data_IF_198238117168
#
_entry.id   IF_198238117168
#
_cell.length_a   1.000
_cell.length_b   1.000
_cell.length_c   1.000
_cell.angle_alpha   90.00
_cell.angle_beta   90.00
_cell.angle_gamma   90.00
#
_symmetry.space_group_name_H-M   'P 1'
#
loop_
_entity.id
_entity.type
_entity.pdbx_description
1 polymer ?
#
# COMPACT_ATOMS: atom_id res chain seq x y z
N UNK A 1 -9.57 66.34 40.86
CA UNK A 1 -9.52 64.86 41.47
C UNK A 1 -11.20 64.42 41.89
N UNK A 2 -12.17 63.41 41.44
CA UNK A 2 -11.63 62.56 40.66
C UNK A 2 -12.96 62.47 39.85
N UNK A 3 -12.83 61.49 39.18
CA UNK A 3 -12.89 60.08 38.25
C UNK A 3 -14.71 59.14 37.99
N UNK A 4 -13.92 59.27 36.59
CA UNK A 4 -15.34 59.17 35.78
C UNK A 4 -15.87 57.76 36.12
N UNK A 5 -17.15 57.54 35.53
CA UNK A 5 -18.10 55.81 35.96
C UNK A 5 -17.41 55.46 34.48
N UNK A 6 -16.89 54.23 34.96
CA UNK A 6 -17.03 52.68 34.28
C UNK A 6 -18.12 51.86 34.22
N UNK A 7 -19.09 52.12 32.89
CA UNK A 7 -20.14 51.12 32.64
C UNK A 7 -19.43 49.94 32.52
N UNK A 8 -19.13 48.63 33.02
CA UNK A 8 -18.19 47.88 32.59
C UNK A 8 -19.66 46.54 31.76
N UNK A 9 -19.73 47.05 30.47
CA UNK A 9 -21.19 45.89 29.82
C UNK A 9 -20.53 44.21 30.14
N UNK A 10 -21.61 43.94 30.74
CA UNK A 10 -21.32 42.43 31.36
C UNK A 10 -21.50 41.54 29.90
N UNK A 11 -20.21 40.74 29.68
CA UNK A 11 -20.22 39.89 28.32
C UNK A 11 -21.02 38.84 28.56
N UNK A 12 -22.24 37.94 28.25
CA UNK A 12 -22.52 36.56 28.36
C UNK A 12 -21.69 35.56 28.52
N UNK A 13 -21.34 35.25 29.55
CA UNK A 13 -20.79 34.29 30.22
C UNK A 13 -21.21 32.56 29.21
N UNK A 14 -20.10 32.51 28.20
CA UNK A 14 -20.82 30.99 27.73
C UNK A 14 -20.15 30.52 28.22
N UNK A 15 -21.02 29.22 28.90
CA UNK A 15 -20.62 28.22 29.71
C UNK A 15 -19.82 27.56 29.20
N UNK A 16 -18.57 26.61 29.31
CA UNK A 16 -18.41 25.57 28.93
C UNK A 16 -18.96 24.14 27.95
N UNK A 17 -18.75 24.05 27.12
CA UNK A 17 -19.72 23.07 26.21
C UNK A 17 -20.12 21.94 26.85
N UNK A 18 -19.20 21.41 27.40
CA UNK A 18 -18.93 20.07 28.02
C UNK A 18 -20.56 19.61 28.89
N UNK A 19 -21.34 19.96 29.31
CA UNK A 19 -22.55 19.70 30.40
C UNK A 19 -24.27 20.31 29.69
N UNK A 20 -23.75 20.31 28.68
CA UNK A 20 -25.38 19.84 27.71
C UNK A 20 -25.36 19.09 27.04
N UNK A 21 -26.40 18.15 27.66
CA UNK A 21 -27.20 16.68 27.34
C UNK A 21 -27.97 16.58 26.09
N UNK A 22 -28.08 17.97 25.86
CA UNK A 22 -29.12 18.63 24.48
C UNK A 22 -28.16 18.93 23.58
N UNK A 23 -27.10 18.72 23.37
CA UNK A 23 -26.29 19.32 22.50
C UNK A 23 -26.11 18.07 21.31
N UNK A 24 -26.95 18.19 20.41
CA UNK A 24 -26.96 17.04 19.69
C UNK A 24 -25.60 17.51 18.42
N UNK A 25 -24.22 16.91 18.73
CA UNK A 25 -22.98 16.94 18.12
C UNK A 25 -23.39 16.83 16.16
N UNK A 26 -23.94 18.13 15.93
CA UNK A 26 -24.04 17.63 14.60
C UNK A 26 -22.68 18.19 13.43
N UNK A 27 -21.78 16.80 13.64
CA UNK A 27 -20.67 17.00 12.69
C UNK A 27 -21.40 17.27 11.23
N UNK A 28 -21.02 18.83 10.81
CA UNK A 28 -21.35 18.94 9.50
C UNK A 28 -19.93 18.91 8.92
N UNK A 29 -19.07 17.83 9.38
CA UNK A 29 -17.70 17.64 8.35
C UNK A 29 -18.12 16.39 7.52
N UNK A 30 -17.86 17.31 6.24
CA UNK A 30 -18.17 16.10 5.18
C UNK A 30 -16.96 14.91 5.45
N UNK A 31 -17.60 13.40 4.95
CA UNK A 31 -16.84 12.20 5.02
C UNK A 31 -15.59 12.65 4.33
N UNK A 32 -14.61 12.11 4.88
CA UNK A 32 -13.88 12.01 4.38
C UNK A 32 -13.35 11.37 3.68
N UNK A 33 -13.53 11.55 2.13
CA UNK A 33 -13.43 10.63 1.27
C UNK A 33 -11.50 9.87 0.74
N UNK A 34 -10.68 10.43 1.87
CA UNK A 34 -9.51 9.94 1.68
C UNK A 34 -9.36 8.64 1.53
N UNK A 35 -10.16 7.52 1.93
CA UNK A 35 -10.33 6.43 1.96
C UNK A 35 -10.47 5.71 0.62
N UNK A 36 -11.16 6.93 -0.07
CA UNK A 36 -12.01 5.95 -0.90
C UNK A 36 -11.11 6.80 -2.19
N UNK A 37 -10.03 7.11 -2.15
CA UNK A 37 -9.06 7.43 -3.00
C UNK A 37 -8.23 6.44 -3.22
N UNK A 38 -7.62 5.99 -5.13
CA UNK A 38 -7.12 5.11 -5.11
C UNK A 38 -5.21 5.69 -4.85
N UNK A 39 -4.99 4.65 -4.61
CA UNK A 39 -3.09 5.07 -4.53
C UNK A 39 -2.43 5.74 -4.88
N UNK A 40 -2.69 5.34 -6.52
CA UNK A 40 -2.45 5.72 -7.74
C UNK A 40 -2.33 7.63 -7.90
N UNK A 41 -3.71 7.75 -7.67
CA UNK A 41 -3.86 9.61 -7.83
C UNK A 41 -2.50 10.27 -6.87
N UNK A 42 -1.99 9.68 -5.47
CA UNK A 42 -0.93 10.01 -5.26
C UNK A 42 0.39 9.78 -5.53
N UNK A 43 0.34 9.10 -6.67
CA UNK A 43 1.88 8.42 -7.37
C UNK A 43 2.12 7.57 -6.76
N UNK A 44 1.74 6.72 -5.46
CA UNK A 44 1.88 5.01 -5.03
C UNK A 44 1.49 3.86 -6.25
N UNK A 45 1.53 2.91 -6.16
CA UNK A 45 0.51 1.81 -6.75
C UNK A 45 -0.30 1.91 -6.80
N UNK A 46 -1.26 1.66 -7.46
CA UNK A 46 -2.45 1.26 -7.72
C UNK A 46 -3.19 -0.05 -6.69
N UNK A 47 -4.04 -0.45 -6.41
CA UNK A 47 -4.47 -1.46 -5.86
C UNK A 47 -4.23 -3.07 -6.66
N UNK A 48 -4.67 -2.73 -7.71
CA UNK A 48 -5.07 -3.69 -8.72
C UNK A 48 -3.12 -4.08 -8.95
N UNK A 49 -2.23 -2.73 -9.45
CA UNK A 49 -0.92 -3.51 -9.61
C UNK A 49 0.05 -4.11 -8.33
N UNK A 50 -0.58 -3.39 -7.20
CA UNK A 50 -0.28 -4.35 -5.84
C UNK A 50 -0.71 -6.10 -5.88
N UNK A 51 -1.84 -5.99 -6.74
CA UNK A 51 -2.06 -7.62 -6.40
C UNK A 51 -1.64 -8.52 -7.43
N UNK A 52 -1.23 -7.90 -8.82
CA UNK A 52 -0.47 -8.15 -9.87
C UNK A 52 1.01 -8.54 -9.56
N UNK A 53 1.24 -7.49 -8.81
CA UNK A 53 2.85 -7.77 -8.13
C UNK A 53 3.10 -9.00 -7.38
N UNK A 54 1.95 -9.23 -6.16
CA UNK A 54 1.81 -10.14 -5.47
C UNK A 54 1.54 -11.34 -5.75
N UNK A 55 0.69 -11.66 -6.77
CA UNK A 55 0.41 -12.98 -7.36
C UNK A 55 1.49 -13.16 -8.35
N UNK A 56 2.26 -12.62 -9.04
CA UNK A 56 3.24 -12.56 -9.75
C UNK A 56 4.71 -13.57 -8.88
N UNK A 57 4.84 -12.97 -7.49
CA UNK A 57 5.77 -13.23 -6.68
C UNK A 57 5.28 -14.61 -5.81
N UNK A 58 3.97 -15.33 -6.05
CA UNK A 58 3.19 -16.62 -5.48
C UNK A 58 3.75 -17.66 -6.88
N UNK A 59 3.41 -16.79 -8.07
CA UNK A 59 3.87 -17.70 -9.27
C UNK A 59 5.10 -18.47 -9.66
N UNK A 60 6.41 -17.44 -8.94
CA UNK A 60 7.74 -17.44 -9.17
C UNK A 60 7.86 -18.82 -8.37
N UNK A 61 9.00 -19.50 -8.91
CA UNK A 61 9.77 -20.64 -8.53
C UNK A 61 11.00 -19.98 -7.33
N UNK A 62 10.53 -20.74 -6.23
CA UNK A 62 11.47 -20.39 -5.06
C UNK A 62 13.04 -21.18 -5.02
N UNK A 63 13.98 -20.78 -5.09
CA UNK A 63 15.15 -21.24 -4.29
C UNK A 63 15.78 -21.62 -3.13
N UNK A 64 15.17 -21.08 -2.32
CA UNK A 64 15.49 -20.59 -1.11
C UNK A 64 15.53 -22.25 -0.45
N UNK A 65 15.07 -22.10 0.54
CA UNK A 65 14.75 -22.97 1.91
C UNK A 65 13.13 -23.67 2.36
N UNK A 66 13.12 -24.65 1.86
CA UNK A 66 11.42 -25.11 2.43
C UNK A 66 10.53 -23.92 3.76
N UNK A 67 11.11 -23.82 4.04
CA UNK A 67 10.89 -22.74 5.48
C UNK A 67 10.38 -21.39 4.83
N UNK A 68 11.68 -20.73 4.12
CA UNK A 68 11.68 -19.44 3.36
C UNK A 68 10.36 -19.44 2.63
N UNK A 69 10.60 -20.38 1.52
CA UNK A 69 9.49 -20.06 0.62
C UNK A 69 7.88 -20.58 1.31
N UNK A 70 7.99 -21.36 2.32
CA UNK A 70 6.62 -21.47 3.05
C UNK A 70 6.74 -20.54 3.45
N UNK A 71 7.19 -19.72 4.55
CA UNK A 71 7.17 -18.01 4.86
C UNK A 71 6.73 -17.33 4.13
N UNK A 72 7.07 -17.04 3.02
CA UNK A 72 7.15 -16.04 1.70
C UNK A 72 5.49 -16.12 1.26
N UNK A 73 5.07 -17.52 1.33
CA UNK A 73 3.90 -17.68 0.40
C UNK A 73 2.65 -17.29 1.51
N UNK A 74 2.93 -17.79 2.70
CA UNK A 74 2.02 -17.23 3.98
C UNK A 74 1.92 -15.86 4.15
N UNK A 75 2.90 -15.34 4.05
CA UNK A 75 3.13 -13.80 3.63
C UNK A 75 2.29 -13.62 3.30
N UNK A 76 2.51 -13.51 1.54
CA UNK A 76 2.07 -13.00 0.50
C UNK A 76 0.35 -13.47 0.29
N UNK A 77 0.04 -14.00 0.71
CA UNK A 77 -1.46 -14.77 0.96
C UNK A 77 -2.22 -13.67 1.79
N UNK A 78 -1.45 -13.66 3.07
CA UNK A 78 -1.80 -12.66 4.41
C UNK A 78 -2.28 -11.28 3.57
N UNK A 79 -1.38 -10.88 3.16
CA UNK A 79 -1.36 -9.58 2.21
C UNK A 79 -2.36 -9.37 1.31
N UNK A 80 -2.35 -10.33 0.27
CA UNK A 80 -3.80 -11.05 -0.48
C UNK A 80 -5.10 -10.68 0.32
N UNK A 81 -5.56 -11.45 0.95
CA UNK A 81 -6.56 -11.60 1.92
C UNK A 81 -6.65 -10.47 3.02
N UNK A 82 -5.84 -9.45 3.11
CA UNK A 82 -6.10 -8.11 3.74
C UNK A 82 -5.77 -7.05 2.58
N UNK A 83 -6.21 -7.10 1.21
CA UNK A 83 -6.20 -5.96 0.52
C UNK A 83 -7.51 -4.53 1.13
N UNK A 84 -6.66 -3.65 2.13
CA UNK A 84 -7.58 -2.62 2.86
C UNK A 84 -9.12 -2.51 2.09
N UNK A 85 -9.72 -3.21 2.94
CA UNK A 85 -11.43 -2.85 2.75
C UNK A 85 -12.01 -2.79 1.49
N UNK A 86 -12.65 -4.08 0.77
CA UNK A 86 -13.83 -3.86 0.14
C UNK A 86 -14.24 -3.03 -0.39
N UNK A 87 -14.02 -2.64 -1.60
CA UNK A 87 -15.04 -1.88 -2.38
C UNK A 87 -15.49 -2.69 -3.41
N UNK A 88 -17.09 -2.50 -3.62
CA UNK A 88 -18.29 -3.63 -4.75
C UNK A 88 -17.41 -2.80 -6.28
N UNK A 89 -17.77 -3.63 -7.09
CA UNK A 89 -17.39 -3.05 -8.45
C UNK A 89 -17.85 -2.12 -8.62
N UNK A 90 -16.67 -0.93 -8.76
CA UNK A 90 -17.55 0.00 -9.44
C UNK A 90 -16.74 0.05 -11.46
N UNK A 91 -17.65 0.98 -11.94
CA UNK A 91 -17.21 0.49 -13.59
C UNK A 91 -15.95 1.03 -14.04
N UNK A 92 -15.05 -0.36 -14.43
CA UNK A 92 -13.88 0.11 -15.16
C UNK A 92 -13.00 1.11 -15.42
N UNK A 93 -12.10 1.43 -15.19
CA UNK A 93 -11.27 2.69 -15.78
C UNK A 93 -10.87 1.82 -16.45
N UNK A 94 -10.91 2.86 -17.97
CA UNK A 94 -10.33 2.28 -18.89
C UNK A 94 -9.21 2.51 -19.30
N UNK A 95 -8.59 1.09 -19.39
CA UNK A 95 -6.75 1.01 -19.55
C UNK A 95 -6.94 0.83 -20.93
N UNK A 96 -6.06 2.42 -21.73
CA UNK A 96 -6.19 2.08 -22.68
C UNK A 96 -5.27 1.22 -23.32
N UNK A 97 -5.09 0.24 -24.43
CA UNK A 97 -4.47 -0.31 -24.82
C UNK A 97 -3.05 -0.27 -25.25
N UNK A 98 -2.02 -1.32 -24.99
CA UNK A 98 -0.96 -1.56 -25.73
C UNK A 98 -0.91 -3.11 -25.92
N UNK A 99 -1.83 -3.88 -26.63
CA UNK A 99 -0.92 -4.85 -27.05
C UNK A 99 -0.13 -5.10 -27.52
N UNK A 100 1.25 -5.50 -27.34
CA UNK A 100 2.40 -5.91 -27.95
C UNK A 100 2.58 -7.59 -27.20
N UNK A 101 2.56 -8.80 -27.23
CA UNK A 101 2.69 -9.49 -28.39
C UNK A 101 4.18 -9.87 -28.58
N UNK A 102 3.87 -10.86 -28.00
CA UNK A 102 5.51 -11.84 -27.91
C UNK A 102 5.61 -13.01 -27.06
N UNK A 103 5.26 -13.67 -27.41
CA UNK A 103 5.73 -15.62 -27.16
C UNK A 103 7.36 -15.04 -26.69
N UNK A 104 7.42 -15.65 -25.24
CA UNK A 104 8.56 -15.59 -24.61
C UNK A 104 8.64 -16.93 -23.91
N UNK A 105 8.22 -17.93 -24.17
CA UNK A 105 9.13 -19.29 -23.47
C UNK A 105 10.67 -18.66 -23.32
N UNK A 106 10.62 -17.98 -22.64
CA UNK A 106 12.02 -17.02 -21.58
C UNK A 106 12.13 -18.18 -20.61
N UNK A 107 13.82 -18.43 -20.88
CA UNK A 107 14.33 -19.14 -19.77
C UNK A 107 13.60 -18.72 -18.33
N UNK A 108 13.19 -19.77 -16.84
CA UNK A 108 12.50 -19.26 -15.98
C UNK A 108 12.97 -18.00 -15.33
N UNK A 109 14.59 -18.36 -15.36
CA UNK A 109 15.78 -17.26 -14.88
C UNK A 109 15.42 -15.92 -15.26
N UNK A 110 15.01 -15.79 -16.58
CA UNK A 110 14.76 -14.04 -17.20
C UNK A 110 13.11 -13.48 -16.81
N UNK A 111 12.62 -14.22 -16.21
CA UNK A 111 11.34 -13.78 -15.77
C UNK A 111 11.73 -13.56 -13.92
N UNK A 112 12.19 -14.60 -13.60
CA UNK A 112 13.13 -14.18 -12.54
C UNK A 112 13.50 -12.77 -12.14
N UNK A 113 14.66 -12.41 -12.87
CA UNK A 113 15.04 -10.91 -12.99
C UNK A 113 14.02 -10.27 -13.42
N UNK A 114 13.00 -10.22 -14.46
CA UNK A 114 12.49 -8.81 -14.73
C UNK A 114 11.52 -8.81 -13.43
N UNK A 115 10.99 -9.19 -12.70
CA UNK A 115 10.14 -9.79 -11.35
C UNK A 115 10.93 -8.61 -10.34
N UNK A 116 12.15 -9.01 -10.50
CA UNK A 116 13.40 -8.44 -9.38
C UNK A 116 13.34 -6.78 -9.23
N UNK A 117 13.52 -6.73 -10.79
CA UNK A 117 13.57 -5.29 -11.37
C UNK A 117 12.27 -4.51 -10.92
N UNK A 118 10.85 -5.24 -10.90
CA UNK A 118 9.58 -4.78 -11.15
C UNK A 118 9.72 -4.16 -9.59
N UNK A 119 9.97 -5.57 -8.85
CA UNK A 119 9.65 -5.54 -7.20
C UNK A 119 10.58 -4.25 -6.84
N UNK A 120 12.05 -4.15 -7.56
CA UNK A 120 12.87 -2.79 -7.35
C UNK A 120 12.34 -1.28 -7.39
N UNK A 121 11.46 -1.10 -8.25
CA UNK A 121 10.86 -0.29 -8.85
C UNK A 121 9.86 0.47 -8.22
N UNK A 122 8.91 -1.20 -7.88
CA UNK A 122 7.55 -1.14 -7.09
C UNK A 122 7.80 -0.54 -5.46
N UNK A 123 8.65 -0.93 -4.92
CA UNK A 123 9.32 -0.32 -3.46
C UNK A 123 8.86 0.52 -3.13
N UNK A 124 9.41 1.66 -3.15
CA UNK A 124 9.15 2.98 -3.29
C UNK A 124 7.58 3.18 -3.31
N UNK A 125 7.09 2.88 -4.09
CA UNK A 125 5.52 3.39 -4.50
C UNK A 125 4.53 2.32 -3.68
N UNK A 126 5.24 1.94 -2.91
CA UNK A 126 3.91 1.47 -1.93
C UNK A 126 3.48 1.96 -0.84
N UNK A 127 2.57 2.42 -0.49
CA UNK A 127 2.21 2.77 0.42
C UNK A 127 1.84 2.28 1.56
N UNK A 128 1.42 0.82 1.50
CA UNK A 128 1.37 0.20 3.06
C UNK A 128 3.11 -0.40 3.63
N UNK A 129 3.40 0.54 4.47
CA UNK A 129 4.78 0.59 4.83
C UNK A 129 5.02 -1.14 5.26
N UNK A 130 4.16 -1.72 5.91
CA UNK A 130 4.35 -3.11 6.39
C UNK A 130 4.58 -4.09 5.08
N UNK A 131 3.57 -3.81 4.45
CA UNK A 131 3.99 -4.43 3.28
C UNK A 131 5.40 -4.26 1.97
N UNK A 132 5.89 -2.95 2.30
CA UNK A 132 7.04 -2.42 1.36
C UNK A 132 8.16 -2.82 2.44
N UNK A 133 8.06 -3.55 4.12
CA UNK A 133 9.24 -4.02 4.52
C UNK A 133 9.25 -5.33 3.82
N UNK A 134 8.20 -6.09 4.26
CA UNK A 134 8.10 -7.65 3.79
C UNK A 134 8.57 -7.88 2.76
N UNK A 135 8.26 -6.94 1.46
CA UNK A 135 8.94 -7.21 0.08
C UNK A 135 10.24 -6.90 -0.36
N UNK A 136 11.02 -5.80 0.28
CA UNK A 136 12.54 -5.25 0.50
C UNK A 136 13.30 -6.84 1.37
N UNK A 137 12.40 -7.47 2.28
CA UNK A 137 13.04 -8.73 2.52
C UNK A 137 12.97 -9.87 2.02
N UNK A 138 11.98 -9.84 1.21
CA UNK A 138 11.65 -10.67 0.36
C UNK A 138 12.97 -10.53 -1.30
N UNK A 139 12.65 -9.27 -1.77
CA UNK A 139 14.25 -8.82 -1.93
C UNK A 139 15.32 -9.28 -2.19
N UNK A 140 15.90 -9.13 -0.40
CA UNK A 140 16.92 -8.97 -0.25
C UNK A 140 17.16 -11.04 -0.43
N UNK A 141 16.55 -11.97 0.16
CA UNK A 141 16.61 -12.91 -0.17
C UNK A 141 16.66 -13.46 -1.63
N UNK A 142 16.29 -13.38 -2.53
CA UNK A 142 16.21 -12.96 -3.78
C UNK A 142 17.18 -12.63 -4.79
N UNK A 143 18.07 -11.48 -4.31
CA UNK A 143 19.53 -11.29 -4.38
C UNK A 143 20.22 -12.29 -3.56
N UNK A 144 20.59 -13.19 -2.41
CA UNK A 144 20.82 -13.99 -1.85
C UNK A 144 21.23 -14.74 -2.52
N UNK A 145 19.96 -15.46 -3.03
CA UNK A 145 20.10 -16.65 -3.60
C UNK A 145 20.64 -16.69 -5.40
N UNK A 146 20.49 -15.54 -5.94
CA UNK A 146 21.36 -15.15 -7.08
C UNK A 146 22.55 -15.27 -7.37
N UNK A 147 23.24 -14.86 -5.96
CA UNK A 147 24.75 -14.84 -5.60
C UNK A 147 25.38 -16.19 -5.00
N UNK A 148 24.34 -17.15 -4.70
CA UNK A 148 24.31 -18.50 -4.72
C UNK A 148 24.91 -18.79 -5.86
N UNK A 149 23.92 -18.98 -6.87
CA UNK A 149 23.74 -19.79 -7.99
C UNK A 149 24.09 -18.82 -9.03
N UNK A 150 25.17 -17.95 -8.92
CA UNK A 150 26.11 -17.68 -9.98
C UNK A 150 27.60 -18.17 -9.63
N UNK A 151 27.54 -18.38 -8.77
CA UNK A 151 28.78 -19.39 -8.18
C UNK A 151 29.18 -20.63 -8.50
N UNK A 152 27.69 -21.53 -8.99
CA UNK A 152 27.94 -22.64 -9.10
C UNK A 152 27.57 -22.99 -10.84
N UNK A 153 28.04 -22.11 -11.85
CA UNK A 153 28.42 -22.24 -12.55
C UNK A 153 29.26 -22.28 -13.62
N UNK A 154 30.45 -22.13 -13.12
CA UNK A 154 32.03 -22.03 -13.39
C UNK A 154 32.44 -23.42 -12.99
N UNK A 155 32.56 -24.48 -13.41
CA UNK A 155 32.93 -25.98 -12.83
C UNK A 155 32.88 -27.12 -14.34
#
# INVERSE_FOLDING_TARGET
>A
MNEGTQRGGARPAIAPPEEDPNAVVVCSSPPCFMHELDPSYLGYLGRDEVRELLEALLAMRWSGTVVEAAWVRAMLRRHLAHPGVTRPPGPSHVQGEATTGGAHAGSADGGEDCLRLRLRAALPRLADGALQRDLAEVLRMLERDLRRHGRTGDS
#
